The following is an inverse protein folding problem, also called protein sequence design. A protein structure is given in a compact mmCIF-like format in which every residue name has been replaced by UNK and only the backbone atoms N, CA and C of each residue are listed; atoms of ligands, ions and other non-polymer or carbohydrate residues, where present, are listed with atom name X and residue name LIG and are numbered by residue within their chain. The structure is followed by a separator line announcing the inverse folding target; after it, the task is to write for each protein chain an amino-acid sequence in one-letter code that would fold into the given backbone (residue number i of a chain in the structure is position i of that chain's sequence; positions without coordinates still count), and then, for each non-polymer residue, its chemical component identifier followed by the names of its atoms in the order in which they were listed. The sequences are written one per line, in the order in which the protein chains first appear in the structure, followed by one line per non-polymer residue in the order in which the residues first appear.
data_IF_865847081277
#
_entry.id   IF_865847081277
#
_cell.length_a   1.000
_cell.length_b   1.000
_cell.length_c   1.000
_cell.angle_alpha   90.00
_cell.angle_beta   90.00
_cell.angle_gamma   90.00
#
_symmetry.space_group_name_H-M   'P 1'
#
loop_
_entity.id
_entity.type
_entity.pdbx_description
1 polymer ?
#
# COMPACT_ATOMS: atom_id res chain seq x y z
N UNK A 1 23.44 -35.61 -7.17
CA UNK A 1 23.47 -35.79 -6.23
C UNK A 1 22.89 -35.19 -5.30
N UNK A 2 21.45 -35.35 -5.35
CA UNK A 2 20.14 -34.93 -4.74
C UNK A 2 19.33 -36.02 -4.03
N UNK A 3 19.46 -36.40 -2.52
CA UNK A 3 18.73 -37.29 -1.85
C UNK A 3 19.04 -37.25 -0.36
N UNK A 4 20.41 -37.08 -0.14
CA UNK A 4 20.82 -37.17 1.19
C UNK A 4 20.68 -36.45 2.48
N UNK A 5 19.82 -35.57 2.85
CA UNK A 5 19.07 -35.06 3.70
C UNK A 5 18.33 -35.96 4.19
N UNK A 6 19.01 -37.49 4.93
CA UNK A 6 18.17 -38.50 4.86
C UNK A 6 17.98 -38.18 6.25
N UNK A 7 16.10 -38.08 6.47
CA UNK A 7 15.34 -38.02 7.92
C UNK A 7 15.46 -39.08 9.34
N UNK A 8 16.64 -39.27 9.62
CA UNK A 8 16.97 -39.89 11.01
C UNK A 8 16.63 -38.71 12.19
N UNK A 9 15.36 -38.93 12.24
CA UNK A 9 14.39 -38.24 13.45
C UNK A 9 14.64 -38.75 14.99
N UNK A 10 16.20 -38.01 15.86
CA UNK A 10 16.07 -37.63 17.37
C UNK A 10 15.10 -36.40 16.63
N UNK A 11 13.95 -36.70 17.74
CA UNK A 11 13.17 -35.36 18.52
C UNK A 11 14.23 -34.50 18.96
N UNK A 12 15.57 -33.94 18.37
CA UNK A 12 16.21 -33.07 18.90
C UNK A 12 15.02 -31.43 19.09
N UNK A 13 14.93 -31.17 20.03
CA UNK A 13 13.87 -29.84 20.40
C UNK A 13 14.67 -28.92 19.75
N UNK A 14 14.20 -27.83 18.81
CA UNK A 14 14.11 -26.71 17.96
C UNK A 14 15.72 -26.00 18.72
N UNK A 15 14.95 -25.54 20.19
CA UNK A 15 16.01 -24.87 20.85
C UNK A 15 17.43 -25.31 20.96
N UNK A 16 17.78 -27.15 21.27
CA UNK A 16 18.52 -27.85 21.31
C UNK A 16 19.64 -27.89 19.57
N UNK A 17 19.01 -27.60 18.78
CA UNK A 17 19.38 -27.32 17.36
C UNK A 17 19.88 -26.02 17.37
N UNK A 18 19.30 -25.03 17.73
CA UNK A 18 19.46 -23.33 17.81
C UNK A 18 20.77 -23.01 18.39
N UNK A 19 20.69 -23.72 19.96
CA UNK A 19 22.03 -24.07 20.45
C UNK A 19 22.97 -24.29 20.04
N UNK A 20 23.06 -25.60 19.62
CA UNK A 20 24.45 -26.01 18.88
C UNK A 20 24.65 -25.34 17.60
N UNK A 21 24.15 -25.17 16.80
CA UNK A 21 24.29 -24.12 15.59
C UNK A 21 24.72 -22.93 15.95
N UNK A 22 24.43 -22.53 17.27
CA UNK A 22 25.14 -21.06 17.88
C UNK A 22 26.42 -21.45 18.23
N UNK A 23 27.20 -22.31 18.79
CA UNK A 23 28.28 -22.77 19.56
C UNK A 23 29.24 -23.48 18.14
N UNK A 24 28.88 -23.93 16.88
CA UNK A 24 29.35 -24.23 16.01
C UNK A 24 29.53 -22.74 14.85
N UNK A 25 29.19 -21.92 15.00
CA UNK A 25 29.63 -20.45 14.71
C UNK A 25 30.22 -19.75 15.74
N UNK A 26 30.22 -19.90 17.01
CA UNK A 26 31.21 -19.33 17.43
C UNK A 26 32.74 -20.32 17.44
N UNK A 27 32.91 -21.12 17.15
CA UNK A 27 33.69 -22.20 16.92
C UNK A 27 34.72 -21.91 15.72
N UNK A 28 34.14 -21.12 14.56
CA UNK A 28 33.93 -20.78 12.90
C UNK A 28 34.54 -19.47 13.48
N UNK A 29 34.13 -18.37 14.23
CA UNK A 29 34.85 -17.32 14.51
C UNK A 29 35.96 -17.30 15.48
N UNK A 30 36.17 -17.94 16.05
CA UNK A 30 37.35 -18.22 16.92
C UNK A 30 38.84 -18.75 16.19
N UNK A 31 38.41 -19.84 14.96
CA UNK A 31 39.43 -20.16 14.33
C UNK A 31 39.71 -18.53 13.31
N UNK A 32 38.59 -17.46 12.91
CA UNK A 32 38.77 -16.75 11.84
C UNK A 32 39.73 -16.04 12.82
N UNK A 33 39.13 -15.26 13.69
CA UNK A 33 40.34 -14.42 15.02
C UNK A 33 41.67 -14.72 15.00
N UNK A 34 41.86 -16.77 14.85
CA UNK A 34 43.14 -16.80 14.67
C UNK A 34 43.93 -16.89 13.36
N UNK A 35 43.24 -16.10 12.42
CA UNK A 35 43.67 -16.69 10.63
C UNK A 35 43.50 -18.37 10.97
N UNK A 36 43.51 -19.08 11.26
CA UNK A 36 42.78 -20.31 10.99
C UNK A 36 41.91 -21.27 10.35
N UNK A 37 42.57 -21.99 9.56
CA UNK A 37 41.41 -22.62 9.10
C UNK A 37 40.23 -23.38 8.75
N UNK A 38 38.82 -23.13 8.43
CA UNK A 38 37.74 -23.97 9.16
C UNK A 38 37.91 -25.02 8.09
N UNK A 39 37.83 -26.09 8.74
CA UNK A 39 37.92 -27.69 8.28
C UNK A 39 36.54 -28.10 7.80
N UNK A 40 36.59 -29.39 7.24
CA UNK A 40 35.41 -29.54 6.15
C UNK A 40 34.65 -29.99 6.78
N UNK A 41 34.42 -30.46 8.49
CA UNK A 41 33.43 -31.18 9.00
C UNK A 41 32.97 -29.60 9.67
N UNK A 42 33.23 -29.14 10.23
CA UNK A 42 32.84 -27.86 10.67
C UNK A 42 32.25 -27.26 10.23
N UNK A 43 32.53 -26.87 8.50
CA UNK A 43 32.03 -25.95 7.69
C UNK A 43 30.50 -26.89 7.08
N UNK A 44 30.64 -28.15 7.27
CA UNK A 44 29.34 -28.69 6.62
C UNK A 44 28.56 -28.67 7.87
N UNK A 45 28.80 -29.06 9.07
CA UNK A 45 28.70 -29.24 10.00
C UNK A 45 27.34 -27.52 10.31
N UNK A 46 27.81 -26.86 10.27
CA UNK A 46 27.43 -25.09 10.63
C UNK A 46 26.82 -24.75 9.54
N UNK A 47 26.30 -25.02 8.39
CA UNK A 47 25.95 -25.07 7.40
C UNK A 47 24.82 -25.94 7.50
N UNK A 48 24.46 -26.87 7.77
CA UNK A 48 23.79 -28.30 7.85
C UNK A 48 22.87 -27.97 9.07
N UNK A 49 23.92 -27.67 9.99
CA UNK A 49 22.31 -26.85 11.61
C UNK A 49 21.85 -25.81 11.51
N UNK A 50 22.33 -24.83 10.35
CA UNK A 50 21.81 -23.64 10.18
C UNK A 50 20.84 -23.66 9.47
N UNK A 51 20.70 -24.73 8.25
CA UNK A 51 19.76 -25.29 7.44
C UNK A 51 18.43 -25.24 8.25
N UNK A 52 18.43 -26.39 8.65
CA UNK A 52 17.52 -27.21 9.22
C UNK A 52 16.91 -26.00 10.74
N UNK A 53 17.53 -25.35 11.05
CA UNK A 53 17.20 -24.12 12.24
C UNK A 53 16.41 -23.17 11.01
N UNK A 54 16.53 -22.45 10.14
CA UNK A 54 15.76 -22.15 8.53
C UNK A 54 14.96 -22.56 8.62
N UNK A 55 14.83 -23.82 8.15
CA UNK A 55 13.45 -24.91 8.10
C UNK A 55 12.36 -25.08 8.82
N UNK A 56 12.96 -25.15 10.08
CA UNK A 56 12.07 -25.06 11.11
C UNK A 56 11.42 -23.91 11.71
N UNK A 57 12.34 -22.41 11.56
CA UNK A 57 11.75 -21.32 11.47
C UNK A 57 10.40 -20.67 10.55
N UNK A 58 10.43 -21.64 9.04
CA UNK A 58 9.89 -21.20 8.54
C UNK A 58 8.43 -21.60 8.34
N UNK A 59 8.61 -23.15 8.91
CA UNK A 59 7.67 -24.08 9.50
C UNK A 59 6.73 -23.08 10.34
N UNK A 60 7.55 -22.59 11.44
CA UNK A 60 7.04 -22.32 12.58
C UNK A 60 5.98 -20.60 11.95
N UNK A 61 6.36 -20.40 10.80
CA UNK A 61 6.05 -18.85 10.50
C UNK A 61 4.57 -19.25 9.48
N UNK A 62 4.77 -20.57 9.21
CA UNK A 62 3.93 -21.06 7.98
C UNK A 62 4.33 -20.49 6.69
N UNK A 63 5.60 -20.21 6.46
CA UNK A 63 5.73 -19.48 4.99
C UNK A 63 5.85 -20.97 4.04
N UNK A 64 5.54 -20.31 2.93
CA UNK A 64 5.73 -20.95 1.60
C UNK A 64 6.90 -21.61 1.20
N UNK A 65 6.31 -22.96 1.35
CA UNK A 65 7.23 -24.33 0.69
C UNK A 65 8.58 -23.75 -0.22
N UNK A 66 8.31 -22.75 -1.39
CA UNK A 66 9.39 -22.10 -2.50
C UNK A 66 10.40 -21.04 -2.01
N UNK A 67 10.35 -20.68 -0.19
CA UNK A 67 10.66 -19.70 0.18
C UNK A 67 12.41 -20.89 0.48
N UNK A 68 11.84 -21.98 1.12
CA UNK A 68 13.01 -22.92 1.57
C UNK A 68 13.76 -22.88 0.41
N UNK A 69 13.75 -23.24 -0.74
CA UNK A 69 14.13 -23.23 -2.25
C UNK A 69 15.40 -22.38 -2.48
N UNK A 70 15.14 -21.26 -2.28
CA UNK A 70 16.15 -20.65 -2.13
C UNK A 70 16.89 -20.21 -0.82
N UNK A 71 16.52 -20.52 0.12
CA UNK A 71 17.81 -20.93 1.42
C UNK A 71 18.83 -22.19 0.99
N UNK A 72 18.37 -23.07 0.69
CA UNK A 72 18.68 -24.09 0.15
C UNK A 72 19.69 -23.92 -0.97
N UNK A 73 19.18 -23.79 -1.76
CA UNK A 73 20.06 -23.23 -2.74
C UNK A 73 21.52 -22.49 -2.44
N UNK A 74 21.47 -21.22 -1.45
CA UNK A 74 22.68 -20.37 -0.51
C UNK A 74 23.27 -21.69 0.13
N UNK A 75 22.93 -21.87 0.84
CA UNK A 75 23.73 -23.69 1.83
C UNK A 75 24.48 -24.54 0.80
N UNK A 76 23.57 -24.94 -0.23
CA UNK A 76 24.26 -26.11 -1.40
C UNK A 76 25.24 -25.45 -2.12
N UNK A 77 25.12 -23.97 -2.32
CA UNK A 77 25.92 -23.26 -2.92
C UNK A 77 27.91 -22.97 -2.17
N UNK A 78 27.36 -22.48 -1.00
CA UNK A 78 28.15 -22.27 0.18
C UNK A 78 29.19 -24.11 -0.12
N UNK A 79 28.26 -24.92 0.64
CA UNK A 79 28.28 -26.64 0.69
C UNK A 79 29.99 -27.06 -0.72
N UNK A 80 29.39 -26.84 -1.82
CA UNK A 80 29.64 -27.30 -3.02
C UNK A 80 30.92 -26.45 -3.14
N UNK A 81 31.34 -24.80 -2.89
CA UNK A 81 32.33 -23.97 -3.04
C UNK A 81 33.57 -24.19 -1.55
N UNK A 82 32.98 -25.22 -0.75
CA UNK A 82 34.46 -25.60 -0.31
C UNK A 82 35.80 -25.59 -0.95
N UNK A 83 36.87 -25.16 -0.26
CA UNK A 83 38.44 -25.41 -1.01
C UNK A 83 38.73 -24.45 -2.09
N UNK A 84 37.75 -24.19 -2.43
CA UNK A 84 37.66 -23.02 -3.43
C UNK A 84 38.05 -21.18 -2.55
N UNK A 85 38.38 -20.51 -3.57
CA UNK A 85 38.75 -19.20 -3.41
C UNK A 85 36.78 -18.18 -2.64
N UNK A 86 36.12 -18.75 -2.72
CA UNK A 86 34.82 -18.26 -2.30
C UNK A 86 34.45 -18.74 -1.44
N UNK A 87 35.00 -19.94 -0.43
CA UNK A 87 34.10 -20.49 0.73
C UNK A 87 33.65 -19.61 1.59
N UNK A 88 34.94 -18.96 1.93
CA UNK A 88 34.52 -18.56 2.88
C UNK A 88 33.55 -16.71 3.15
N UNK A 89 33.70 -16.29 1.53
CA UNK A 89 32.67 -14.81 1.45
C UNK A 89 31.44 -15.58 1.37
N UNK A 90 30.86 -16.98 0.90
CA UNK A 90 29.71 -17.13 0.98
C UNK A 90 29.12 -18.45 2.42
N UNK A 91 30.01 -18.23 2.93
CA UNK A 91 30.04 -18.80 5.03
C UNK A 91 29.62 -17.69 5.37
N UNK A 92 30.38 -16.68 4.91
CA UNK A 92 30.03 -15.15 5.75
C UNK A 92 28.63 -14.82 5.58
N UNK A 93 28.07 -15.52 4.29
CA UNK A 93 26.82 -14.78 3.47
C UNK A 93 25.72 -15.61 4.22
N UNK A 94 25.67 -16.70 4.67
CA UNK A 94 25.01 -18.20 5.04
C UNK A 94 24.91 -17.64 6.74
N UNK A 95 25.91 -16.99 7.57
CA UNK A 95 25.69 -16.85 8.89
C UNK A 95 24.90 -15.59 8.58
N UNK A 96 25.18 -14.31 7.71
CA UNK A 96 24.29 -13.06 7.75
C UNK A 96 22.70 -13.71 7.61
N UNK A 97 22.72 -14.26 6.44
CA UNK A 97 21.15 -15.30 5.85
C UNK A 97 21.05 -15.29 7.66
N UNK A 98 21.70 -16.97 8.20
CA UNK A 98 21.30 -17.31 9.60
C UNK A 98 20.70 -16.49 10.72
N UNK A 99 21.73 -15.28 10.89
CA UNK A 99 21.61 -14.70 11.86
C UNK A 99 20.03 -13.51 11.58
N UNK A 100 20.13 -13.27 10.39
CA UNK A 100 18.76 -12.16 10.13
C UNK A 100 17.78 -12.86 10.10
N UNK A 101 17.51 -14.07 9.66
CA UNK A 101 16.27 -14.74 9.74
C UNK A 101 15.76 -15.31 11.04
N UNK A 102 16.95 -15.73 12.06
CA UNK A 102 16.40 -16.01 13.05
C UNK A 102 16.44 -15.33 14.36
N UNK A 103 16.15 -13.83 14.29
CA UNK A 103 16.02 -12.60 14.97
C UNK A 103 14.84 -11.53 14.03
N UNK A 104 14.36 -12.12 12.60
CA UNK A 104 12.90 -12.18 12.58
C UNK A 104 11.56 -12.72 13.59
N UNK A 105 10.91 -11.44 13.96
CA UNK A 105 9.93 -12.14 14.51
C UNK A 105 8.74 -13.31 14.25
N UNK A 106 8.18 -14.03 14.69
CA UNK A 106 7.28 -15.06 14.51
C UNK A 106 6.19 -14.56 15.48
N UNK A 107 6.04 -14.20 16.61
CA UNK A 107 4.81 -13.51 17.17
C UNK A 107 4.58 -12.23 16.79
N UNK A 108 3.62 -11.54 17.10
CA UNK A 108 2.85 -10.45 16.27
C UNK A 108 3.57 -9.40 17.54
N UNK A 109 4.04 -8.05 16.98
CA UNK A 109 4.72 -7.42 17.96
C UNK A 109 3.37 -6.30 18.61
N UNK A 110 3.95 -5.73 20.13
CA UNK A 110 3.37 -4.39 20.46
C UNK A 110 3.90 -3.16 19.08
N UNK A 111 2.60 -2.32 18.79
CA UNK A 111 2.49 -1.62 17.28
C UNK A 111 2.77 0.09 18.16
N UNK A 112 2.80 -0.16 19.32
CA UNK A 112 3.69 1.46 20.00
C UNK A 112 4.93 1.54 20.11
N UNK A 113 5.25 -0.02 20.70
CA UNK A 113 6.74 -0.34 20.83
C UNK A 113 7.74 -0.49 19.60
N UNK A 114 7.07 -1.03 18.27
CA UNK A 114 8.26 -0.96 16.63
C UNK A 114 7.84 0.67 16.43
N UNK A 115 6.58 1.30 16.48
CA UNK A 115 6.53 2.70 16.42
C UNK A 115 7.75 3.53 16.68
N UNK A 116 7.97 2.92 18.41
CA UNK A 116 9.26 4.39 18.53
C UNK A 116 9.98 3.53 18.19
N UNK A 117 10.54 2.26 17.75
CA UNK A 117 11.72 1.44 17.62
C UNK A 117 12.14 2.06 16.11
N UNK A 118 10.51 2.48 15.50
CA UNK A 118 10.98 3.09 14.07
C UNK A 118 11.54 4.72 13.65
N UNK A 119 11.05 5.53 14.92
CA UNK A 119 11.72 6.59 14.87
C UNK A 119 12.84 6.63 15.35
N UNK A 120 12.95 5.75 16.79
CA UNK A 120 14.76 5.84 16.75
C UNK A 120 15.52 5.21 15.54
N UNK A 121 15.55 4.38 15.03
CA UNK A 121 16.13 3.94 13.03
C UNK A 121 16.33 5.66 12.76
N UNK A 122 14.68 5.99 12.19
CA UNK A 122 14.80 7.38 11.89
C UNK A 122 16.06 8.09 11.99
N UNK A 123 16.07 8.72 13.14
CA UNK A 123 16.71 9.56 13.84
C UNK A 123 17.81 9.40 13.53
N UNK A 124 18.38 7.99 14.55
CA UNK A 124 19.90 7.47 14.52
C UNK A 124 20.90 7.17 13.16
N UNK A 125 20.01 6.44 11.57
CA UNK A 125 20.34 6.61 10.59
C UNK A 125 20.79 8.56 9.84
N UNK A 126 19.60 8.87 10.28
CA UNK A 126 19.60 10.53 9.96
C UNK A 126 20.85 11.22 10.29
N UNK A 127 21.44 10.48 11.54
CA UNK A 127 22.53 11.62 12.08
C UNK A 127 23.87 10.75 11.79
N UNK A 128 23.66 9.64 11.24
CA UNK A 128 25.11 8.78 10.39
C UNK A 128 25.12 9.76 9.13
N UNK A 129 24.35 9.32 8.35
CA UNK A 129 23.96 10.32 6.97
C UNK A 129 24.19 11.61 6.80
N UNK A 130 24.10 12.64 7.44
CA UNK A 130 24.60 13.82 7.61
C UNK A 130 25.28 14.37 8.26
N UNK A 131 27.05 14.06 7.18
CA UNK A 131 27.65 15.06 7.82
C UNK A 131 27.57 16.60 7.77
N UNK A 132 26.98 17.47 7.73
CA UNK A 132 26.76 19.00 7.53
C UNK A 132 25.50 18.95 8.64
N UNK A 133 26.21 19.57 9.38
CA UNK A 133 25.34 20.15 11.02
C UNK A 133 24.06 20.94 10.30
N UNK A 134 25.19 21.74 9.01
CA UNK A 134 24.28 23.05 8.62
C UNK A 134 22.90 22.52 7.48
N UNK A 135 22.67 21.47 7.36
CA UNK A 135 21.31 20.59 6.43
C UNK A 135 20.58 21.10 6.64
N UNK A 136 19.23 21.50 5.89
CA UNK A 136 18.26 21.89 6.49
C UNK A 136 17.42 21.22 7.22
N UNK A 137 16.57 21.59 7.69
CA UNK A 137 15.09 20.45 8.52
C UNK A 137 15.09 19.43 7.69
N UNK A 138 14.90 18.16 8.80
CA UNK A 138 14.85 16.86 7.75
C UNK A 138 13.50 16.58 6.86
N UNK A 139 13.67 16.14 5.96
CA UNK A 139 12.41 15.97 5.31
C UNK A 139 11.23 14.98 5.68
N UNK A 140 10.33 15.26 5.49
CA UNK A 140 9.25 14.69 6.08
C UNK A 140 8.86 13.53 5.40
N UNK A 141 8.67 12.51 5.69
CA UNK A 141 7.96 11.03 4.62
C UNK A 141 7.36 11.81 3.58
N UNK A 142 7.40 11.29 2.48
CA UNK A 142 6.39 11.34 1.37
C UNK A 142 5.99 10.09 0.51
N UNK A 143 4.96 9.89 0.42
CA UNK A 143 4.53 8.62 -0.14
C UNK A 143 5.07 8.79 -1.52
N UNK A 144 5.79 9.17 -2.61
CA UNK A 144 6.77 9.27 -3.84
C UNK A 144 8.09 10.09 -3.52
N UNK A 145 8.57 9.88 -2.47
CA UNK A 145 9.89 10.29 -2.49
C UNK A 145 10.95 9.66 -3.12
N UNK A 146 11.11 10.73 -3.70
CA UNK A 146 12.72 10.28 -5.35
C UNK A 146 14.04 10.21 -4.55
N UNK A 147 13.95 10.96 -2.91
CA UNK A 147 15.20 10.89 -2.44
C UNK A 147 15.36 9.47 -1.89
N UNK A 148 16.80 9.31 -1.47
CA UNK A 148 17.21 8.47 -1.12
C UNK A 148 17.75 8.58 0.84
N UNK A 149 17.40 9.79 0.90
CA UNK A 149 18.00 10.11 2.85
C UNK A 149 16.62 9.94 3.27
N UNK A 150 16.73 9.23 4.42
CA UNK A 150 16.22 8.98 5.18
C UNK A 150 15.39 10.21 5.92
N UNK A 151 13.86 10.08 5.60
CA UNK A 151 12.74 10.96 6.09
C UNK A 151 13.05 10.53 7.56
N UNK A 152 12.33 11.95 8.05
CA UNK A 152 12.09 11.73 9.67
C UNK A 152 10.27 12.06 9.93
N UNK A 153 9.73 11.48 11.05
CA UNK A 153 8.34 11.46 11.60
C UNK A 153 8.67 12.86 12.42
N UNK A 154 7.64 13.65 11.95
CA UNK A 154 7.96 14.92 13.24
C UNK A 154 7.65 14.25 14.61
N UNK A 155 7.86 14.54 15.58
CA UNK A 155 7.62 13.99 16.95
C UNK A 155 6.32 14.44 17.47
N UNK A 156 5.47 13.01 17.57
CA UNK A 156 4.46 13.06 17.69
C UNK A 156 3.98 13.03 19.40
N UNK A 157 3.15 13.94 20.33
CA UNK A 157 2.70 13.35 21.35
C UNK A 157 2.43 11.45 21.63
N UNK A 158 3.33 10.99 22.75
CA UNK A 158 3.24 9.40 22.45
C UNK A 158 1.30 8.94 23.39
N UNK A 159 0.85 10.24 23.88
CA UNK A 159 -0.81 9.70 23.86
C UNK A 159 -1.29 10.17 22.56
N UNK A 160 -1.47 10.90 22.16
CA UNK A 160 -2.14 11.24 20.56
C UNK A 160 -1.24 9.87 19.41
N UNK A 161 -0.18 9.71 19.68
CA UNK A 161 0.39 8.41 18.88
C UNK A 161 -0.56 6.87 19.48
N UNK A 162 -0.78 6.71 20.51
CA UNK A 162 -1.38 5.73 20.85
C UNK A 162 -3.23 5.83 20.86
N UNK A 163 -3.95 6.79 20.86
CA UNK A 163 -4.90 7.32 20.12
C UNK A 163 -5.10 6.93 18.86
N UNK A 164 -4.04 7.14 18.01
CA UNK A 164 -3.89 6.76 16.06
C UNK A 164 -3.58 5.43 16.29
N UNK A 165 -3.05 4.63 17.09
CA UNK A 165 -2.63 3.17 16.72
C UNK A 165 -3.83 2.11 17.36
N UNK A 166 -4.51 3.04 18.41
CA UNK A 166 -5.99 2.06 18.69
C UNK A 166 -6.91 1.98 17.95
N UNK A 167 -7.00 2.86 16.83
CA UNK A 167 -7.59 3.41 15.92
C UNK A 167 -7.26 3.12 14.40
N UNK A 168 -6.32 2.89 14.36
CA UNK A 168 -5.21 2.45 12.94
C UNK A 168 -5.93 1.22 12.08
N UNK A 169 -6.49 1.62 10.87
CA UNK A 169 -7.15 0.19 10.19
C UNK A 169 -5.93 -0.48 9.91
N UNK A 170 -6.65 -1.61 9.60
CA UNK A 170 -5.78 -2.75 8.73
C UNK A 170 -5.05 -2.37 7.80
N UNK A 171 -6.04 -1.65 6.85
CA UNK A 171 -6.05 -1.38 5.79
C UNK A 171 -5.75 0.74 5.47
N UNK A 172 -4.62 0.75 4.39
CA UNK A 172 -4.86 2.25 4.02
C UNK A 172 -4.28 2.48 2.79
N UNK A 173 -5.05 3.13 2.18
CA UNK A 173 -5.24 3.83 0.53
C UNK A 173 -5.04 5.08 0.40
N UNK A 174 -3.57 5.13 -0.80
CA UNK A 174 -3.19 6.27 -0.58
C UNK A 174 -2.99 6.70 -2.47
N UNK A 175 -3.54 8.59 -2.30
CA UNK A 175 -3.25 8.40 -4.06
C UNK A 175 -1.76 8.54 -4.36
N UNK A 176 -0.87 7.94 -5.60
CA UNK A 176 0.19 8.34 -6.05
C UNK A 176 -0.16 8.65 -7.48
N UNK A 177 0.93 9.07 -8.05
CA UNK A 177 0.93 10.17 -9.18
C UNK A 177 0.22 9.43 -10.10
N UNK A 178 1.10 7.56 -10.56
CA UNK A 178 0.36 6.85 -11.73
C UNK A 178 -0.52 5.68 -11.22
N UNK A 179 -1.40 6.36 -9.91
CA UNK A 179 -2.31 4.80 -9.47
C UNK A 179 -2.39 5.22 -7.90
N UNK A 180 -3.24 4.18 -7.61
CA UNK A 180 -3.65 3.90 -6.35
C UNK A 180 -3.25 3.03 -5.70
N UNK A 181 -2.72 3.08 -4.27
CA UNK A 181 -1.89 2.09 -3.76
C UNK A 181 -2.71 1.42 -2.44
N UNK A 182 -3.00 0.62 -2.02
CA UNK A 182 -3.63 0.03 -1.22
C UNK A 182 -2.89 -1.07 -0.25
N UNK A 183 -2.68 -0.78 1.22
CA UNK A 183 -1.67 -1.27 1.96
C UNK A 183 -2.33 -2.32 3.02
N UNK A 184 -1.58 -3.07 3.74
CA UNK A 184 -2.47 -3.77 4.31
C UNK A 184 -1.22 -4.12 5.53
N UNK A 185 -1.75 -3.67 7.21
CA UNK A 185 -0.75 -4.21 7.86
C UNK A 185 -0.91 -5.53 8.08
N UNK A 186 0.85 -6.28 8.18
CA UNK A 186 1.64 -6.87 8.41
C UNK A 186 1.93 -7.32 9.33
N UNK A 187 1.59 -7.94 10.81
CA UNK A 187 2.48 -7.90 12.19
C UNK A 187 2.62 -9.78 12.79
N UNK A 188 3.71 -9.86 12.30
CA UNK A 188 4.78 -9.45 11.93
C UNK A 188 4.94 -9.39 10.24
N UNK A 189 5.77 -8.91 9.30
CA UNK A 189 6.02 -9.01 7.85
C UNK A 189 6.28 -10.18 7.56
N UNK A 190 5.94 -11.02 6.05
CA UNK A 190 6.75 -12.03 5.99
C UNK A 190 8.21 -12.20 5.78
N UNK A 191 8.30 -13.92 6.51
CA UNK A 191 9.79 -13.64 6.03
C UNK A 191 10.41 -13.63 4.50
N UNK A 192 10.87 -12.14 4.62
CA UNK A 192 11.92 -12.23 3.11
C UNK A 192 12.76 -13.53 2.54
N UNK A 193 12.86 -12.96 1.26
CA UNK A 193 13.54 -14.53 0.31
C UNK A 193 14.81 -14.35 0.57
N UNK A 194 15.52 -15.45 0.75
CA UNK A 194 17.04 -15.70 0.76
C UNK A 194 18.06 -14.61 0.24
N UNK A 195 17.32 -13.56 -1.00
CA UNK A 195 18.55 -12.49 -1.11
C UNK A 195 17.67 -11.75 -0.81
N UNK A 196 16.96 -11.21 0.33
CA UNK A 196 16.66 -10.26 0.80
C UNK A 196 16.42 -10.21 2.27
N UNK A 197 16.84 -11.21 2.53
CA UNK A 197 16.76 -11.28 4.33
C UNK A 197 17.71 -10.37 4.83
N UNK A 198 18.90 -10.53 4.28
CA UNK A 198 20.10 -9.52 4.82
C UNK A 198 19.77 -7.98 5.08
N UNK A 199 19.11 -7.94 3.80
CA UNK A 199 18.43 -5.95 4.15
C UNK A 199 17.29 -6.17 4.45
N UNK A 200 16.31 -7.01 5.10
CA UNK A 200 14.84 -7.06 5.42
C UNK A 200 14.00 -6.16 4.42
N UNK A 201 12.94 -5.42 4.86
CA UNK A 201 12.10 -4.87 4.42
C UNK A 201 12.41 -3.40 4.76
N UNK A 202 12.37 -2.53 3.86
CA UNK A 202 12.67 -1.29 3.91
C UNK A 202 11.29 -0.74 3.30
N UNK A 203 11.61 0.58 4.41
CA UNK A 203 10.02 1.55 4.38
C UNK A 203 9.88 2.48 3.06
N UNK A 204 9.38 2.43 2.08
CA UNK A 204 9.68 3.64 0.87
C UNK A 204 9.41 4.81 0.82
N UNK A 205 8.78 5.45 1.51
CA UNK A 205 8.90 6.52 2.14
C UNK A 205 9.51 7.54 3.10
N UNK A 206 10.19 6.35 4.44
CA UNK A 206 11.20 7.33 5.43
C UNK A 206 12.65 6.34 4.92
N UNK A 207 12.87 5.33 3.96
CA UNK A 207 14.07 4.81 3.46
C UNK A 207 15.07 3.99 4.75
N UNK A 208 14.26 4.09 5.93
CA UNK A 208 14.73 2.90 6.71
C UNK A 208 14.96 1.60 6.51
N UNK A 209 15.96 0.78 7.24
CA UNK A 209 16.18 -0.81 6.42
C UNK A 209 15.67 -1.43 7.61
N UNK A 210 15.22 -2.83 7.51
CA UNK A 210 15.02 -4.04 8.72
C UNK A 210 13.58 -3.49 9.24
N UNK A 211 12.40 -3.37 8.51
CA UNK A 211 11.01 -3.43 9.13
C UNK A 211 10.58 -4.41 9.11
N UNK A 212 10.04 -4.88 10.43
CA UNK A 212 9.47 -5.68 11.32
C UNK A 212 7.73 -6.21 11.11
N UNK A 213 7.70 -4.61 11.55
CA UNK A 213 6.20 -4.33 11.16
C UNK A 213 5.64 -3.75 10.25
N UNK A 214 4.92 -3.50 9.71
CA UNK A 214 4.56 -2.46 8.65
C UNK A 214 3.27 -2.72 7.55
N UNK A 215 2.74 -1.66 6.72
CA UNK A 215 1.69 -1.92 6.00
C UNK A 215 2.21 -2.24 4.44
N UNK A 216 2.18 -3.42 4.00
CA UNK A 216 2.53 -3.74 2.62
C UNK A 216 1.37 -3.45 1.55
N UNK A 217 2.11 -2.95 0.32
CA UNK A 217 0.89 -2.97 -0.77
C UNK A 217 0.42 -4.30 -1.14
N UNK A 218 -0.80 -4.42 -1.87
CA UNK A 218 -1.16 -5.97 -2.21
C UNK A 218 -2.27 -5.51 -3.06
N UNK A 219 -2.03 -6.77 -4.00
CA UNK A 219 -3.66 -6.53 -4.93
C UNK A 219 -4.89 -7.20 -4.40
N UNK A 220 -5.41 -6.56 -4.70
CA UNK A 220 -7.19 -6.96 -4.16
C UNK A 220 -7.58 -8.55 -4.72
N UNK A 221 -7.91 -9.30 -4.53
CA UNK A 221 -8.46 -10.72 -5.43
C UNK A 221 -10.01 -9.73 -4.76
N UNK A 222 -10.92 -11.11 -6.11
CA UNK A 222 -12.43 -10.79 -5.56
C UNK A 222 -13.08 -10.78 -4.22
N UNK A 223 -13.37 -10.11 -3.52
CA UNK A 223 -14.10 -9.82 -2.60
C UNK A 223 -13.19 -9.72 -1.40
N UNK A 224 -12.59 -8.32 -1.07
CA UNK A 224 -12.06 -7.65 -0.08
C UNK A 224 -11.07 -8.10 0.82
N UNK A 225 -10.83 -9.87 0.66
CA UNK A 225 -9.62 -10.43 1.20
C UNK A 225 -8.55 -9.80 0.44
N UNK A 226 -7.25 -8.95 0.91
CA UNK A 226 -5.79 -8.61 0.13
C UNK A 226 -5.32 -10.10 0.49
N UNK A 227 -5.33 -10.67 -0.96
CA UNK A 227 -4.87 -12.15 -1.56
C UNK A 227 -3.37 -12.54 -1.46
N UNK A 228 -2.41 -11.30 -1.95
CA UNK A 228 -1.28 -11.25 -2.38
C UNK A 228 -0.58 -9.95 -2.51
N UNK A 229 0.79 -9.96 -1.80
CA UNK A 229 1.52 -9.05 -1.94
C UNK A 229 1.72 -8.35 -3.06
N UNK A 230 1.85 -7.06 -3.68
CA UNK A 230 2.30 -7.38 -4.90
C UNK A 230 3.71 -6.96 -5.16
N UNK A 231 3.86 -7.32 -5.98
CA UNK A 231 5.67 -7.48 -6.45
C UNK A 231 5.69 -6.29 -7.57
N UNK A 232 4.34 -5.58 -7.94
CA UNK A 232 4.35 -4.32 -8.94
C UNK A 232 5.84 -3.19 -8.44
N UNK A 233 6.29 -3.24 -9.96
CA UNK A 233 7.65 -1.62 -9.67
C UNK A 233 6.97 -0.49 -9.85
N UNK A 234 7.16 0.46 -9.15
CA UNK A 234 6.69 1.84 -9.26
C UNK A 234 8.11 1.88 -10.17
N UNK A 235 7.40 3.10 -11.13
CA UNK A 235 8.20 3.51 -12.38
C UNK A 235 9.46 4.08 -11.73
N UNK A 236 9.66 5.02 -10.65
CA UNK A 236 10.34 6.13 -10.36
C UNK A 236 11.37 5.17 -9.40
N UNK A 237 11.31 4.12 -8.91
CA UNK A 237 12.33 3.26 -8.05
C UNK A 237 12.25 1.44 -9.17
N UNK A 238 13.06 1.92 -10.00
CA UNK A 238 12.76 0.30 -11.04
C UNK A 238 13.42 -0.78 -10.45
N UNK A 239 14.12 -0.35 -9.59
CA UNK A 239 14.90 -1.80 -8.38
C UNK A 239 13.86 -1.76 -7.19
N UNK A 240 12.67 -1.15 -6.71
CA UNK A 240 11.91 -1.91 -5.76
C UNK A 240 10.92 -2.63 -6.46
N UNK A 241 10.57 -3.72 -5.54
CA UNK A 241 10.06 -4.60 -5.72
C UNK A 241 8.64 -4.29 -4.63
N UNK A 242 7.29 -4.07 -4.55
CA UNK A 242 6.17 -3.90 -3.79
C UNK A 242 6.51 -2.36 -3.27
N UNK A 243 5.74 -2.14 -2.34
CA UNK A 243 5.44 -0.71 -1.59
C UNK A 243 5.28 -0.96 -0.35
N UNK A 244 6.37 -1.03 1.11
CA UNK A 244 6.11 -1.02 1.98
C UNK A 244 6.22 0.03 2.91
N UNK A 245 5.59 0.05 3.97
CA UNK A 245 5.62 1.45 4.86
C UNK A 245 5.81 0.90 6.23
N UNK A 246 6.56 1.57 7.26
CA UNK A 246 6.62 1.65 8.43
C UNK A 246 5.48 1.62 9.50
N UNK A 247 5.13 1.38 10.43
CA UNK A 247 4.86 1.87 11.82
C UNK A 247 4.10 3.47 11.56
N UNK A 248 5.63 3.72 11.83
CA UNK A 248 6.05 5.27 12.11
C UNK A 248 5.12 6.17 10.98
N UNK A 249 5.71 5.83 10.08
CA UNK A 249 5.01 6.52 8.60
C UNK A 249 3.42 6.27 8.37
N UNK A 250 2.62 5.20 8.36
CA UNK A 250 1.89 4.61 8.31
C UNK A 250 1.01 5.86 9.80
N UNK A 251 1.27 5.79 10.46
CA UNK A 251 0.80 6.75 11.96
C UNK A 251 0.96 7.89 11.27
N UNK A 252 1.74 8.74 10.65
CA UNK A 252 1.86 9.92 10.78
C UNK A 252 1.06 9.86 9.04
N UNK A 253 0.77 9.29 8.44
CA UNK A 253 0.38 9.62 7.17
C UNK A 253 -1.42 9.39 7.55
N UNK A 254 -1.92 8.51 8.45
CA UNK A 254 -3.30 8.60 8.92
C UNK A 254 -3.78 9.56 9.61
N UNK A 255 -2.61 9.79 10.34
CA UNK A 255 -3.03 11.48 11.59
C UNK A 255 -3.20 12.50 10.82
N UNK A 256 -2.37 12.58 9.80
CA UNK A 256 -2.70 13.57 8.66
C UNK A 256 -3.72 13.75 7.85
N UNK A 257 -4.06 13.00 7.15
CA UNK A 257 -5.26 12.63 6.61
C UNK A 257 -6.38 12.78 7.53
N UNK A 258 -6.33 12.33 8.69
CA UNK A 258 -7.80 12.93 9.78
C UNK A 258 -7.62 14.07 9.93
N UNK A 259 -6.50 14.92 10.28
CA UNK A 259 -7.15 16.05 10.87
C UNK A 259 -6.71 17.18 9.52
N UNK A 260 -6.51 16.92 8.33
CA UNK A 260 -6.63 17.74 7.42
C UNK A 260 -8.14 17.38 6.71
N UNK A 261 -8.22 16.17 6.89
CA UNK A 261 -10.30 16.12 6.40
C UNK A 261 -11.05 16.98 7.89
N UNK A 262 -10.66 17.15 9.07
CA UNK A 262 -11.45 17.57 9.60
C UNK A 262 -11.30 19.30 9.44
N UNK A 263 -9.62 19.62 9.25
CA UNK A 263 -9.93 20.99 9.38
C UNK A 263 -10.73 21.41 7.78
N UNK A 264 -10.30 20.44 6.74
CA UNK A 264 -11.54 20.95 5.50
C UNK A 264 -13.22 20.78 5.74
N UNK A 265 -13.88 20.45 6.68
CA UNK A 265 -15.28 20.25 7.20
C UNK A 265 -15.21 21.20 7.67
N UNK A 266 -14.48 21.84 8.78
CA UNK A 266 -14.65 23.11 9.32
C UNK A 266 -14.53 24.77 9.13
N UNK A 267 -13.82 24.46 7.52
CA UNK A 267 -13.20 25.51 6.97
C UNK A 267 -13.75 25.78 5.40
N UNK A 268 -14.98 25.76 5.02
CA UNK A 268 -15.10 26.04 3.51
C UNK A 268 -14.62 26.53 2.67
N UNK A 269 -13.50 27.20 3.25
CA UNK A 269 -12.24 27.59 1.77
C UNK A 269 -11.21 27.03 1.94
N UNK A 270 -10.86 26.05 2.55
CA UNK A 270 -10.16 24.93 2.64
C UNK A 270 -10.64 23.76 1.79
N UNK A 271 -9.45 23.32 1.12
CA UNK A 271 -9.38 22.15 0.25
C UNK A 271 -8.90 21.15 1.08
N UNK A 272 -8.72 20.27 1.16
CA UNK A 272 -7.97 18.77 1.65
C UNK A 272 -7.40 18.04 0.35
N UNK A 273 -6.20 17.84 -0.36
CA UNK A 273 -5.67 17.24 -1.25
C UNK A 273 -4.45 16.22 -0.33
N UNK A 274 -4.53 15.00 -0.71
CA UNK A 274 -3.32 14.23 -0.36
C UNK A 274 -2.20 14.33 -0.99
N UNK A 275 -2.29 14.58 -2.12
CA UNK A 275 -1.48 15.09 -3.11
C UNK A 275 -1.65 15.92 -4.18
N UNK A 276 -0.79 16.40 -4.97
CA UNK A 276 -1.13 17.29 -6.27
C UNK A 276 -2.20 17.27 -7.11
N UNK A 277 -2.23 15.97 -7.20
CA UNK A 277 -3.01 14.72 -8.14
C UNK A 277 -4.34 14.70 -7.99
N UNK A 278 -4.53 15.22 -7.22
CA UNK A 278 -6.13 14.71 -6.24
C UNK A 278 -6.32 15.98 -6.15
N UNK A 279 -7.99 15.98 -6.38
CA UNK A 279 -8.68 17.20 -6.72
C UNK A 279 -10.04 16.87 -6.74
N UNK A 280 -11.40 17.94 -6.44
CA UNK A 280 -12.58 17.84 -6.74
C UNK A 280 -13.09 19.42 -7.07
N UNK A 281 -13.06 19.48 -8.18
CA UNK A 281 -13.86 20.43 -9.17
C UNK A 281 -15.30 20.41 -9.11
N UNK A 282 -16.29 21.50 -8.35
CA UNK A 282 -17.53 21.52 -8.94
C UNK A 282 -17.84 22.06 -9.95
N UNK A 283 -18.55 21.80 -10.46
CA UNK A 283 -18.82 22.58 -12.19
C UNK A 283 -20.25 23.56 -12.09
N UNK A 284 -21.36 22.72 -11.85
CA UNK A 284 -22.35 23.17 -11.44
C UNK A 284 -23.40 22.71 -10.43
N UNK A 285 -24.28 23.25 -9.78
CA UNK A 285 -25.09 22.90 -8.69
C UNK A 285 -26.72 23.70 -9.15
N UNK A 286 -27.53 22.40 -8.98
CA UNK A 286 -29.43 23.18 -9.08
C UNK A 286 -29.77 22.08 -7.74
N UNK A 287 -30.70 23.21 -7.28
CA UNK A 287 -31.76 22.32 -6.40
C UNK A 287 -33.11 22.14 -6.67
N UNK A 288 -33.84 21.03 -6.83
CA UNK A 288 -35.53 21.17 -7.31
C UNK A 288 -36.55 20.45 -6.45
N UNK A 289 -37.19 21.14 -5.57
CA UNK A 289 -37.28 20.86 -4.35
C UNK A 289 -36.87 20.38 -3.47
N UNK A 290 -36.74 19.26 -2.80
CA UNK A 290 -35.41 18.78 -1.46
C UNK A 290 -34.22 18.19 -2.02
N UNK A 291 -34.30 18.22 -3.45
CA UNK A 291 -33.36 17.41 -3.84
C UNK A 291 -32.46 18.34 -4.73
N UNK A 292 -31.01 18.08 -3.87
CA UNK A 292 -29.99 18.75 -4.80
C UNK A 292 -29.27 18.30 -6.13
N UNK A 293 -29.31 18.56 -7.00
CA UNK A 293 -28.01 18.07 -8.31
C UNK A 293 -26.52 18.95 -8.17
N UNK A 294 -25.51 17.93 -8.44
CA UNK A 294 -24.43 18.43 -8.36
C UNK A 294 -24.00 17.87 -9.95
N UNK A 295 -23.09 18.59 -10.35
CA UNK A 295 -22.15 17.84 -11.52
C UNK A 295 -20.64 18.14 -11.17
N UNK A 296 -19.87 17.46 -10.57
CA UNK A 296 -18.79 17.42 -10.01
C UNK A 296 -17.50 16.70 -10.57
N UNK A 297 -16.45 16.83 -10.41
CA UNK A 297 -15.71 16.21 -11.18
C UNK A 297 -14.05 15.43 -10.11
N UNK A 298 -13.64 14.89 -10.28
CA UNK A 298 -12.62 14.42 -9.28
C UNK A 298 -11.26 13.48 -10.32
N UNK A 299 -9.96 14.07 -9.28
CA UNK A 299 -8.87 13.35 -9.76
C UNK A 299 -7.97 12.85 -8.32
N UNK A 300 -7.47 11.50 -8.18
CA UNK A 300 -7.22 10.66 -9.73
C UNK A 300 -8.07 10.21 -10.47
N UNK A 301 -8.17 9.75 -11.43
CA UNK A 301 -9.17 9.00 -12.25
C UNK A 301 -9.31 7.69 -11.75
N UNK A 302 -10.76 7.12 -11.49
CA UNK A 302 -10.91 6.26 -11.28
C UNK A 302 -11.50 6.14 -9.53
N UNK A 303 -11.05 7.47 -9.17
CA UNK A 303 -11.67 8.00 -7.50
C UNK A 303 -13.50 7.57 -8.23
N UNK A 304 -14.21 7.65 -7.02
CA UNK A 304 -15.59 7.75 -6.90
C UNK A 304 -15.80 8.61 -5.89
N UNK A 305 -17.45 9.56 -6.63
CA UNK A 305 -17.73 10.72 -5.74
C UNK A 305 -18.29 9.94 -4.04
N UNK A 306 -17.82 10.49 -3.05
CA UNK A 306 -18.55 10.50 -1.66
C UNK A 306 -19.10 11.56 -1.58
N UNK A 307 -20.13 12.00 -0.80
CA UNK A 307 -21.00 13.50 -0.68
C UNK A 307 -22.10 12.70 0.51
N UNK A 308 -21.51 13.82 1.56
CA UNK A 308 -22.34 13.77 2.89
C UNK A 308 -22.54 14.91 3.80
N UNK A 309 -23.31 15.21 4.63
CA UNK A 309 -23.49 16.31 5.27
C UNK A 309 -22.67 16.09 6.73
N UNK A 310 -21.81 16.77 6.90
CA UNK A 310 -20.90 16.48 8.08
C UNK A 310 -21.86 16.39 9.52
N UNK A 311 -22.06 15.70 10.54
CA UNK A 311 -22.44 15.76 11.87
C UNK A 311 -21.50 16.43 12.82
N UNK A 312 -22.14 17.18 14.03
CA UNK A 312 -21.16 17.55 15.04
C UNK A 312 -20.60 16.52 15.48
N UNK A 313 -20.54 15.34 15.76
CA UNK A 313 -19.41 14.69 16.39
C UNK A 313 -18.25 14.01 15.51
N UNK A 314 -17.94 14.63 14.19
CA UNK A 314 -16.68 14.06 13.80
C UNK A 314 -16.95 14.81 12.20
N UNK A 315 -15.70 14.13 11.56
CA UNK A 315 -15.09 14.73 10.27
C UNK A 315 -15.50 13.44 9.33
N UNK A 316 -16.07 12.33 9.46
CA UNK A 316 -16.38 11.49 9.11
C UNK A 316 -17.69 10.69 8.36
N UNK A 317 -17.52 10.46 6.90
CA UNK A 317 -18.95 10.39 6.62
C UNK A 317 -20.21 9.68 7.43
N UNK A 318 -21.60 9.48 7.50
CA UNK A 318 -22.14 8.54 8.06
C UNK A 318 -22.15 7.29 7.66
N UNK A 319 -22.24 5.95 8.49
CA UNK A 319 -22.25 5.08 7.86
C UNK A 319 -23.62 4.35 6.42
N UNK A 320 -24.47 5.19 6.48
CA UNK A 320 -25.34 4.96 5.58
C UNK A 320 -25.37 6.14 4.38
N UNK A 321 -24.04 7.00 4.20
CA UNK A 321 -23.51 8.07 3.33
C UNK A 321 -23.89 7.36 2.23
N UNK A 322 -24.03 6.24 1.61
CA UNK A 322 -23.90 5.98 -0.10
C UNK A 322 -25.68 5.63 -0.51
N UNK A 323 -26.46 5.45 0.72
CA UNK A 323 -27.92 5.00 0.54
C UNK A 323 -28.88 6.72 0.13
N UNK A 324 -28.08 7.74 0.86
CA UNK A 324 -28.76 9.30 0.89
C UNK A 324 -27.94 9.74 -0.34
N UNK A 325 -27.44 9.12 -1.34
CA UNK A 325 -26.69 10.14 -2.55
C UNK A 325 -27.17 8.65 -3.96
N UNK A 326 -27.42 9.44 -4.72
CA UNK A 326 -27.95 8.86 -6.58
C UNK A 326 -26.33 9.53 -6.98
N UNK A 327 -25.53 8.82 -7.62
CA UNK A 327 -24.64 9.16 -8.40
C UNK A 327 -24.67 8.46 -10.02
N UNK A 328 -24.45 9.25 -10.67
CA UNK A 328 -24.48 8.58 -12.32
C UNK A 328 -23.17 9.44 -12.98
N UNK A 329 -22.24 8.71 -14.02
CA UNK A 329 -21.03 8.56 -14.87
C UNK A 329 -21.60 9.67 -15.53
N UNK A 330 -20.74 10.81 -15.67
CA UNK A 330 -21.20 11.72 -16.69
C UNK A 330 -20.64 11.46 -18.31
N UNK A 331 -19.74 10.40 -18.14
CA UNK A 331 -19.00 10.28 -19.17
C UNK A 331 -20.06 8.92 -20.13
N UNK A 332 -21.55 9.44 -19.91
CA UNK A 332 -22.03 8.39 -21.10
C UNK A 332 -21.08 8.70 -22.42
N UNK A 333 -21.10 7.37 -22.52
CA UNK A 333 -20.54 6.81 -23.89
C UNK A 333 -22.15 7.45 -24.72
N UNK A 334 -21.83 8.10 -25.53
CA UNK A 334 -22.81 8.58 -26.17
C UNK A 334 -22.97 7.37 -27.93
N UNK A 335 -24.01 6.87 -27.43
CA UNK A 335 -24.15 5.67 -28.93
C UNK A 335 -24.48 6.49 -29.93
N UNK A 336 -24.95 7.51 -30.34
CA UNK A 336 -25.62 8.11 -31.34
C UNK A 336 -24.43 9.00 -32.20
N UNK A 337 -23.23 9.20 -31.22
CA UNK A 337 -21.89 9.55 -32.22
C UNK A 337 -21.31 8.38 -32.71
N UNK A 338 -21.22 7.44 -32.48
CA UNK A 338 -20.44 5.98 -33.23
C UNK A 338 -21.64 5.90 -33.81
N UNK A 339 -20.68 6.00 -35.35
CA UNK A 339 -20.80 5.29 -36.57
C UNK A 339 -21.54 3.97 -36.87
N UNK A 340 -22.03 2.76 -36.32
CA UNK A 340 -22.02 1.41 -36.00
C UNK A 340 -23.17 0.73 -34.57
N UNK A 341 -24.46 0.87 -35.15
CA UNK A 341 -25.20 -0.04 -34.28
C UNK A 341 -24.74 -1.17 -34.27
N UNK A 342 -24.81 -1.89 -33.13
CA UNK A 342 -24.14 -2.78 -32.37
C UNK A 342 -24.08 -2.66 -30.73
N UNK A 343 -25.15 -3.76 -30.24
CA UNK A 343 -24.79 -3.72 -29.05
C UNK A 343 -24.33 -3.99 -27.65
N UNK A 344 -23.06 -2.45 -28.01
CA UNK A 344 -22.03 -2.58 -26.79
C UNK A 344 -21.91 -0.79 -25.77
N UNK A 345 -23.07 -1.07 -25.47
CA UNK A 345 -23.22 -0.58 -23.89
C UNK A 345 -22.27 -1.24 -22.75
N UNK A 346 -21.74 -2.54 -22.74
CA UNK A 346 -21.01 -3.47 -22.26
C UNK A 346 -19.90 -3.03 -21.77
N UNK A 347 -19.08 -2.83 -21.03
CA UNK A 347 -17.65 -3.21 -20.79
C UNK A 347 -17.20 -4.47 -21.55
N UNK A 348 -16.04 -4.75 -22.63
CA UNK A 348 -16.11 -5.81 -23.25
C UNK A 348 -15.07 -6.85 -22.12
N UNK A 349 -14.47 -6.45 -21.06
CA UNK A 349 -13.51 -7.06 -20.47
C UNK A 349 -14.88 -7.81 -19.09
N UNK A 350 -15.58 -7.28 -18.31
CA UNK A 350 -16.44 -7.74 -17.38
C UNK A 350 -17.57 -8.08 -18.49
N UNK A 351 -18.31 -7.45 -19.09
CA UNK A 351 -19.03 -7.46 -19.76
C UNK A 351 -20.86 -7.21 -18.57
N UNK A 352 -20.34 -6.10 -17.93
CA UNK A 352 -21.87 -5.45 -17.26
C UNK A 352 -21.79 -3.77 -18.01
N UNK A 353 -22.78 -3.02 -18.28
CA UNK A 353 -23.14 -1.48 -18.92
C UNK A 353 -22.13 -0.93 -17.84
N UNK A 354 -21.45 -0.28 -18.92
CA UNK A 354 -20.61 1.16 -18.49
C UNK A 354 -21.56 2.36 -17.80
N UNK A 355 -22.47 2.47 -17.95
CA UNK A 355 -23.73 2.72 -17.16
C UNK A 355 -24.07 2.71 -15.34
N UNK A 356 -23.25 1.88 -15.21
CA UNK A 356 -22.96 1.18 -13.30
C UNK A 356 -22.22 2.18 -12.84
N UNK A 357 -22.92 3.31 -12.15
CA UNK A 357 -21.79 4.56 -11.82
C UNK A 357 -19.97 3.90 -10.70
N UNK A 358 -19.87 3.19 -12.37
CA UNK A 358 -18.32 3.36 -12.13
C UNK A 358 -17.75 4.02 -12.92
N UNK A 359 -16.79 4.33 -13.00
CA UNK A 359 -15.58 5.36 -13.84
C UNK A 359 -15.85 4.91 -15.24
N UNK A 360 -15.79 5.53 -16.35
CA UNK A 360 -15.34 4.86 -17.81
C UNK A 360 -14.39 5.22 -18.31
N UNK A 361 -13.38 4.79 -18.80
CA UNK A 361 -12.61 4.27 -19.75
C UNK A 361 -12.62 4.22 -21.64
N UNK A 362 -12.65 5.94 -22.38
CA UNK A 362 -12.52 5.54 -23.76
C UNK A 362 -11.19 5.92 -23.64
N UNK A 363 -10.75 4.68 -24.50
CA UNK A 363 -8.99 4.69 -24.96
C UNK A 363 -9.04 4.96 -26.36
N UNK A 364 -7.33 5.47 -26.76
CA UNK A 364 -7.08 6.39 -27.88
C UNK A 364 -7.34 5.88 -29.29
N UNK A 365 -8.34 4.50 -29.12
CA UNK A 365 -8.81 3.61 -30.28
C UNK A 365 -10.57 3.93 -29.82
N UNK A 366 -10.79 4.86 -29.27
CA UNK A 366 -12.30 4.71 -29.47
C UNK A 366 -13.34 4.05 -28.17
N UNK A 367 -12.76 3.18 -27.57
CA UNK A 367 -12.74 1.92 -27.14
C UNK A 367 -13.41 1.80 -25.66
N UNK A 368 -14.54 1.85 -25.32
CA UNK A 368 -14.98 2.48 -23.87
C UNK A 368 -14.44 0.69 -22.56
N UNK A 369 -13.97 1.01 -21.46
CA UNK A 369 -14.13 0.18 -20.81
C UNK A 369 -14.37 0.71 -19.07
N UNK A 370 -14.51 0.01 -18.12
CA UNK A 370 -14.40 0.42 -17.03
C UNK A 370 -12.75 0.07 -16.35
N UNK A 371 -13.05 1.64 -15.65
CA UNK A 371 -11.26 1.79 -15.24
C UNK A 371 -10.64 0.93 -14.42
N UNK A 372 -11.80 0.20 -13.56
CA UNK A 372 -10.93 -1.04 -12.62
C UNK A 372 -10.88 -2.33 -13.70
N UNK A 373 -11.57 -2.24 -14.36
CA UNK A 373 -11.10 -3.70 -15.81
C UNK A 373 -10.17 -3.22 -16.42
N UNK A 374 -9.81 -2.01 -16.88
CA UNK A 374 -8.40 -1.57 -17.71
C UNK A 374 -7.53 -2.15 -17.11
N UNK A 375 -7.71 -1.82 -15.59
CA UNK A 375 -6.44 -1.86 -15.05
C UNK A 375 -6.25 -3.19 -14.40
N UNK A 376 -7.03 -3.95 -14.08
CA UNK A 376 -7.46 -5.77 -14.23
C UNK A 376 -6.64 -6.05 -15.35
N UNK A 377 -7.12 -6.00 -16.07
CA UNK A 377 -6.48 -6.11 -18.04
C UNK A 377 -4.78 -5.95 -17.93
N UNK A 378 -4.49 -4.39 -17.83
CA UNK A 378 -3.19 -4.26 -17.70
C UNK A 378 -2.19 -5.43 -16.65
N UNK A 379 -2.46 -5.60 -15.83
CA UNK A 379 -1.96 -6.62 -14.73
C UNK A 379 -1.96 -7.79 -15.39
N UNK A 380 -2.61 -8.30 -16.18
CA UNK A 380 -3.21 -9.92 -16.52
C UNK A 380 -2.56 -9.71 -18.37
N UNK A 381 -2.49 -9.07 -18.67
CA UNK A 381 -2.26 -9.21 -20.43
C UNK A 381 -1.23 -7.88 -21.09
N UNK A 382 -1.01 -8.38 -22.24
CA UNK A 382 -0.14 -7.29 -23.28
C UNK A 382 -0.95 -6.11 -23.21
N UNK A 383 -0.47 -4.53 -23.38
CA UNK A 383 -1.21 -3.44 -23.56
C UNK A 383 -1.96 -3.13 -25.04
N UNK A 384 -2.79 -3.81 -25.07
CA UNK A 384 -3.54 -4.02 -26.37
C UNK A 384 -5.28 -4.21 -25.94
N UNK A 385 -5.45 -3.68 -26.83
CA UNK A 385 -7.25 -2.89 -26.94
C UNK A 385 -8.13 -4.87 -26.67
N UNK A 386 -9.22 -4.99 -25.78
CA UNK A 386 -9.09 -6.37 -26.26
C UNK A 386 -10.43 -6.11 -27.44
N UNK A 387 -10.99 -5.13 -27.67
CA UNK A 387 -11.53 -4.79 -28.96
C UNK A 387 -11.43 -4.81 -30.29
N UNK A 388 -9.78 -4.02 -30.53
CA UNK A 388 -9.64 -3.67 -32.14
C UNK A 388 -7.55 -4.58 -31.46
N UNK A 389 -6.88 -4.89 -31.04
CA UNK A 389 -6.08 -5.47 -30.72
C UNK A 389 -5.15 -4.20 -31.22
N UNK A 390 -5.49 -2.44 -30.97
CA UNK A 390 -4.33 -2.19 -31.03
C UNK A 390 -3.46 -2.13 -29.65
N UNK A 391 -1.65 -1.72 -29.95
CA UNK A 391 -1.03 -1.96 -28.79
C UNK A 391 -0.92 -0.42 -28.47
N UNK A 392 -0.30 -0.26 -27.40
CA UNK A 392 0.04 0.82 -26.62
C UNK A 392 -1.50 1.70 -26.29
N UNK A 393 -2.44 0.94 -26.22
CA UNK A 393 -3.79 1.80 -25.96
C UNK A 393 -4.01 2.01 -24.75
N UNK A 394 -3.19 1.36 -23.53
CA UNK A 394 -3.15 1.60 -22.41
C UNK A 394 -1.94 2.42 -21.83
N UNK A 395 -1.08 2.63 -22.36
CA UNK A 395 0.09 2.33 -21.96
C UNK A 395 0.55 3.90 -22.11
N UNK A 396 0.44 4.97 -22.88
CA UNK A 396 0.13 5.98 -22.93
C UNK A 396 -0.53 6.70 -21.60
N UNK A 397 -1.22 6.18 -20.71
CA UNK A 397 -2.40 6.47 -19.37
C UNK A 397 -1.20 6.34 -18.30
N UNK A 398 -0.44 6.48 -18.46
CA UNK A 398 0.81 7.14 -16.82
C UNK A 398 0.04 8.03 -16.65
N UNK A 399 -0.33 8.97 -17.05
CA UNK A 399 -0.65 10.41 -16.52
C UNK A 399 -2.21 10.21 -16.29
N UNK A 400 -2.87 9.12 -16.02
CA UNK A 400 -4.54 8.70 -15.30
C UNK A 400 -4.48 9.56 -13.92
N UNK A 401 -3.38 10.46 -12.70
CA UNK A 401 -3.49 11.31 -12.08
C UNK A 401 -4.12 12.82 -12.57
N UNK A 402 -3.77 12.55 -13.20
CA UNK A 402 -4.02 13.91 -13.69
C UNK A 402 -5.50 14.16 -14.65
N UNK A 403 -6.34 13.00 -15.07
CA UNK A 403 -7.43 13.10 -15.71
C UNK A 403 -8.46 12.79 -14.69
N UNK A 404 -9.23 13.89 -14.97
CA UNK A 404 -10.72 13.95 -14.34
C UNK A 404 -11.80 12.96 -14.59
N UNK A 405 -12.57 12.06 -13.78
CA UNK A 405 -14.17 12.02 -13.54
C UNK A 405 -15.28 12.63 -13.70
N UNK A 406 -15.79 12.98 -14.27
CA UNK A 406 -17.27 13.79 -14.03
C UNK A 406 -18.55 12.91 -14.06
N UNK A 407 -19.15 13.22 -12.38
CA UNK A 407 -20.31 12.28 -12.28
C UNK A 407 -21.42 13.82 -11.92
N UNK A 408 -22.32 13.27 -12.32
CA UNK A 408 -23.69 13.64 -11.68
C UNK A 408 -24.06 13.31 -10.08
N UNK A 409 -24.25 13.94 -9.08
CA UNK A 409 -24.41 13.50 -7.72
C UNK A 409 -26.13 14.06 -7.81
N UNK A 410 -26.72 13.54 -6.91
CA UNK A 410 -27.83 13.76 -6.46
C UNK A 410 -27.86 13.42 -5.37
N UNK A 411 -28.42 14.07 -4.62
CA UNK A 411 -28.75 13.96 -3.08
C UNK A 411 -30.15 14.76 -2.16
N UNK A 412 -30.32 13.98 -1.05
CA UNK A 412 -31.64 14.80 -0.59
C UNK A 412 -31.17 15.76 0.66
N UNK A 413 -31.43 17.03 -0.07
CA UNK A 413 -31.58 18.17 1.55
C UNK A 413 -32.28 18.00 2.35
N UNK A 414 -31.53 18.34 3.88
CA UNK A 414 -32.64 17.80 4.98
C UNK A 414 -33.61 19.20 4.89
N UNK A 415 -34.70 18.65 5.39
CA UNK A 415 -35.89 18.95 5.15
C UNK A 415 -36.35 20.33 5.96
N UNK A 416 -35.38 20.35 6.95
CA UNK A 416 -35.35 21.58 8.45
C UNK A 416 -35.16 22.28 8.28
N UNK A 417 -33.69 22.53 7.26
CA UNK A 417 -32.66 23.53 7.10
C UNK A 417 -32.50 23.98 6.44
N UNK A 418 -32.70 25.52 6.56
CA UNK A 418 -32.03 26.15 5.97
C UNK A 418 -30.55 26.67 5.10
N UNK A 419 -29.93 26.15 6.10
CA UNK A 419 -28.65 25.98 6.15
C UNK A 419 -27.50 24.98 5.90
N UNK A 420 -27.15 24.03 5.58
CA UNK A 420 -26.27 23.14 6.06
C UNK A 420 -24.53 23.13 5.45
N UNK A 421 -23.64 22.62 5.58
CA UNK A 421 -22.39 22.07 5.28
C UNK A 421 -22.72 21.00 4.45
N UNK A 422 -22.27 20.68 2.81
CA UNK A 422 -22.08 19.85 2.15
C UNK A 422 -20.35 19.36 2.03
N UNK A 423 -20.20 18.25 2.28
CA UNK A 423 -18.77 18.05 1.81
C UNK A 423 -19.01 16.72 0.68
N UNK A 424 -17.99 17.22 -0.22
CA UNK A 424 -17.59 16.45 -1.37
C UNK A 424 -16.52 15.76 -1.43
N UNK A 425 -16.01 14.75 -1.77
CA UNK A 425 -14.84 14.04 -1.79
C UNK A 425 -14.73 13.31 -2.91
N UNK A 426 -13.10 12.75 -3.63
CA UNK A 426 -12.86 11.41 -4.14
C UNK A 426 -12.02 10.45 -3.24
N UNK A 427 -13.18 9.07 -3.62
CA UNK A 427 -12.92 8.16 -3.06
C UNK A 427 -12.50 7.33 -3.38
N UNK A 428 -11.08 6.46 -2.92
CA UNK A 428 -10.22 5.67 -3.63
C UNK A 428 -10.35 4.59 -2.85
N UNK A 429 -11.01 3.74 -3.45
CA UNK A 429 -11.64 2.16 -3.07
C UNK A 429 -12.23 1.40 -4.43
N UNK A 430 -12.12 0.00 -4.26
CA UNK A 430 -12.45 -0.87 -5.31
C UNK A 430 -13.90 -1.29 -4.96
N UNK A 431 -14.53 -1.10 -3.74
CA UNK A 431 -15.83 -1.70 -3.59
C UNK A 431 -16.78 -0.48 -3.74
N UNK A 432 -16.25 0.77 -3.53
CA UNK A 432 -17.38 1.94 -3.42
C UNK A 432 -17.13 2.28 -2.02
N UNK A 433 -17.10 1.89 -1.11
CA UNK A 433 -16.95 1.45 0.83
C UNK A 433 -16.52 2.74 1.26
N UNK A 434 -16.69 3.50 2.14
CA UNK A 434 -15.68 4.70 2.93
C UNK A 434 -15.35 3.33 4.16
N UNK A 435 -14.07 3.17 4.29
CA UNK A 435 -13.34 2.48 5.26
C UNK A 435 -12.61 3.21 6.63
N UNK A 436 -11.74 4.58 6.04
CA UNK A 436 -11.12 5.26 6.72
C UNK A 436 -10.58 6.83 6.24
N UNK A 437 -10.29 7.85 6.59
CA UNK A 437 -10.16 8.91 5.97
C UNK A 437 -8.67 9.23 4.80
N UNK A 438 -8.03 8.14 4.99
CA UNK A 438 -6.64 7.85 3.93
C UNK A 438 -7.70 7.71 2.42
N UNK A 439 -8.95 6.59 2.27
CA UNK A 439 -9.58 6.69 1.04
C UNK A 439 -9.99 7.43 0.93
N UNK A 440 -10.36 9.11 0.71
CA UNK A 440 -10.46 10.23 0.95
C UNK A 440 -9.15 11.10 -0.07
N UNK A 441 -9.05 10.79 -1.26
CA UNK A 441 -7.84 11.44 -1.76
C UNK A 441 -7.74 13.39 -2.09
N UNK A 442 -9.44 13.32 -1.69
CA UNK A 442 -9.22 14.65 -1.91
C UNK A 442 -11.08 15.11 -1.77
N UNK A 443 -11.11 16.34 -0.46
CA UNK A 443 -12.46 16.67 -0.18
C UNK A 443 -12.84 18.65 -0.51
N UNK A 444 -13.81 18.95 -0.96
CA UNK A 444 -14.18 20.29 -0.98
C UNK A 444 -15.69 20.28 0.07
N UNK A 445 -15.52 21.31 1.05
CA UNK A 445 -16.44 21.30 2.41
C UNK A 445 -17.17 22.77 1.21
N UNK A 446 -18.88 22.93 1.08
CA UNK A 446 -19.01 24.32 1.04
C UNK A 446 -20.75 24.37 1.38
N UNK A 447 -21.15 25.65 2.24
CA UNK A 447 -22.35 25.95 2.63
C UNK A 447 -23.21 26.22 1.69
N UNK A 448 -24.18 25.28 1.98
CA UNK A 448 -25.37 25.64 0.78
C UNK A 448 -26.65 26.37 1.82
N UNK A 449 -27.41 27.05 1.09
CA UNK A 449 -28.31 27.62 1.06
C UNK A 449 -29.75 27.56 0.37
N UNK A 450 -30.47 26.53 1.17
CA UNK A 450 -31.76 26.42 0.07
C UNK A 450 -32.82 27.70 0.48
N UNK A 451 -33.55 27.57 -0.62
CA UNK A 451 -34.32 28.93 -0.66
C UNK A 451 -35.76 28.75 -0.14
N UNK A 452 -36.00 29.07 1.22
CA UNK A 452 -37.21 28.44 1.47
C UNK A 452 -38.60 28.87 0.77
N UNK A 453 -39.06 27.59 0.35
CA UNK A 453 -40.58 27.73 0.10
C UNK A 453 -41.08 28.65 0.99
N UNK A 454 -41.56 29.63 -0.02
CA UNK A 454 -42.93 30.26 0.78
C UNK A 454 -44.04 29.47 0.47
N UNK A 455 -44.07 29.17 1.57
CA UNK A 455 -46.04 28.25 1.32
C UNK A 455 -47.01 29.48 1.03
N UNK A 456 -46.97 29.48 0.21
CA UNK A 456 -48.59 30.22 0.14
C UNK A 456 -49.29 29.62 0.39
N UNK A 457 -49.95 29.70 1.59
CA UNK A 457 -50.64 29.48 2.15
C UNK A 457 -52.43 29.92 1.55
N UNK A 458 -53.08 28.52 1.13
CA UNK A 458 -54.46 29.03 0.36
C UNK A 458 -55.37 28.79 1.85
#
# INVERSE_FOLDING_TARGET
MSSDFGVEALEVSAMSLLEHSRQLWQKIHALRQKAENVDKELFTDALHCSARCILGKLEASHAAADLWGGYLDCFTLALDSFGTVFAEDLLWECEDIFTALLNFPVEPKDLFQEYSSCLAIQQRTRKRTSTDYTAPTPPCPMLESMSWEVAVVPDIPHDEVRAYLDSLPPKLTFPLQRGMVLLCLSNPLPLPGANFVRYGFSCDTCHINNIQVGFQAVICGNGDKAVVRSEGRFSNAAYRIGFDICVGCAVYFYRDAVLRLSHAIEDCSRTFRVSPAADVKLHSFASEGNVAHLTVSFRPWGARPIVWIPKQKGPNPPADWRSAVRIESHLRYDPSLGDGGGYDYLCSICLQPLANDMAVLETMCGHCFHVDCAQEMLTMMDDRCPVCRRKYVFGTWFELGNRSNTYNVQFDCPADTTEFLLTVGALLTTNGEYDNPTNIAACRTMLFKTSLRYSFGC
#
